data_IF_167635683631
#
_entry.id   IF_167635683631
#
_cell.length_a   1.000
_cell.length_b   1.000
_cell.length_c   1.000
_cell.angle_alpha   90.00
_cell.angle_beta   90.00
_cell.angle_gamma   90.00
#
_symmetry.space_group_name_H-M   'P 1'
#
loop_
_entity.id
_entity.type
_entity.pdbx_description
1 polymer ?
#
# COMPACT_ATOMS: atom_id res chain seq x y z
N UNK A 1 -11.62 1.01 -31.34
CA UNK A 1 -13.07 2.27 -31.17
C UNK A 1 -12.20 2.31 -29.33
N UNK A 2 -11.47 1.84 -28.67
CA UNK A 2 -11.27 1.67 -26.97
C UNK A 2 -10.60 3.13 -26.91
N UNK A 3 -9.72 3.33 -27.78
CA UNK A 3 -8.62 4.84 -27.44
C UNK A 3 -9.51 6.21 -28.03
N UNK A 4 -10.30 6.89 -27.76
CA UNK A 4 -10.57 7.99 -28.01
C UNK A 4 -9.87 9.22 -27.04
N UNK A 5 -9.32 10.24 -28.04
CA UNK A 5 -8.99 11.44 -27.24
C UNK A 5 -9.97 12.85 -26.94
N UNK A 6 -11.11 12.49 -26.56
CA UNK A 6 -11.92 13.39 -26.78
C UNK A 6 -11.67 13.80 -25.43
N UNK A 7 -11.54 12.90 -24.34
CA UNK A 7 -11.31 13.53 -22.84
C UNK A 7 -10.13 13.62 -22.43
N UNK A 8 -8.95 13.50 -23.47
CA UNK A 8 -7.83 13.34 -22.77
C UNK A 8 -6.91 14.70 -23.38
N UNK A 9 -7.18 15.76 -22.52
CA UNK A 9 -6.63 17.24 -22.62
C UNK A 9 -5.34 17.56 -21.50
N UNK A 10 -5.24 18.31 -21.84
CA UNK A 10 -3.74 18.91 -20.17
C UNK A 10 -4.66 18.90 -18.99
N UNK A 11 -5.99 19.28 -19.01
CA UNK A 11 -6.48 19.14 -17.82
C UNK A 11 -6.43 17.87 -16.98
N UNK A 12 -6.59 16.71 -17.91
CA UNK A 12 -6.21 15.18 -17.36
C UNK A 12 -5.15 14.86 -17.49
N UNK A 13 -3.91 14.95 -18.03
CA UNK A 13 -3.11 14.55 -17.27
C UNK A 13 -2.37 15.34 -15.77
N UNK A 14 -2.74 16.96 -15.75
CA UNK A 14 -2.42 17.56 -14.48
C UNK A 14 -3.00 17.36 -13.65
N UNK A 15 -4.46 16.82 -13.64
CA UNK A 15 -5.14 15.85 -12.70
C UNK A 15 -4.53 14.51 -12.02
N UNK A 16 -4.01 13.81 -12.84
CA UNK A 16 -3.22 12.58 -12.94
C UNK A 16 -2.04 12.89 -12.44
N UNK A 17 -1.36 14.35 -12.50
CA UNK A 17 -0.01 14.22 -12.03
C UNK A 17 0.05 14.51 -10.87
N UNK A 18 -1.03 14.61 -10.36
CA UNK A 18 -1.49 15.99 -9.38
C UNK A 18 -1.60 15.10 -8.00
N UNK A 19 -2.24 14.02 -8.75
CA UNK A 19 -2.86 13.19 -7.64
C UNK A 19 -1.20 11.71 -7.15
N UNK A 20 -1.11 11.30 -8.36
CA UNK A 20 -0.05 10.32 -8.76
C UNK A 20 0.96 10.74 -8.27
N UNK A 21 1.65 11.49 -8.65
CA UNK A 21 3.22 11.75 -8.00
C UNK A 21 3.31 11.98 -7.17
N UNK A 22 2.35 13.15 -6.22
CA UNK A 22 2.58 12.63 -4.76
C UNK A 22 2.72 11.70 -3.97
N UNK A 23 1.39 10.89 -4.44
CA UNK A 23 1.20 9.93 -3.91
C UNK A 23 2.42 8.39 -3.92
N UNK A 24 2.81 8.53 -5.09
CA UNK A 24 3.98 7.72 -5.87
C UNK A 24 4.93 8.07 -4.58
N UNK A 25 5.19 9.22 -4.33
CA UNK A 25 6.71 10.06 -3.75
C UNK A 25 6.44 9.70 -2.27
N UNK A 26 5.22 9.67 -1.62
CA UNK A 26 4.68 9.22 -0.69
C UNK A 26 4.95 7.84 -0.21
N UNK A 27 4.54 7.16 -1.21
CA UNK A 27 4.68 5.14 -0.57
C UNK A 27 6.43 4.85 -1.29
N UNK A 28 6.85 4.98 -2.04
CA UNK A 28 8.22 5.24 -1.97
C UNK A 28 8.92 5.89 -1.18
N UNK A 29 9.16 6.89 -0.22
CA UNK A 29 9.69 7.21 0.97
C UNK A 29 9.22 6.47 2.03
N UNK A 30 8.11 5.94 2.37
CA UNK A 30 7.59 4.98 3.20
C UNK A 30 8.23 3.89 3.38
N UNK A 31 8.44 2.91 1.90
CA UNK A 31 9.50 1.83 1.29
C UNK A 31 10.71 2.33 2.06
N UNK A 32 11.65 3.41 1.84
CA UNK A 32 12.77 3.86 1.74
C UNK A 32 13.17 3.87 3.48
N UNK A 33 11.75 4.70 4.12
CA UNK A 33 12.46 4.48 5.66
C UNK A 33 12.29 3.17 6.36
N UNK A 34 11.86 2.15 6.14
CA UNK A 34 11.56 0.89 6.85
C UNK A 34 13.19 0.42 6.80
N UNK A 35 13.73 0.76 5.37
CA UNK A 35 15.10 -0.02 4.97
C UNK A 35 16.36 0.95 5.88
N UNK A 36 15.33 2.54 5.76
CA UNK A 36 16.60 3.19 6.89
C UNK A 36 16.50 2.67 8.24
N UNK A 37 15.31 2.35 8.62
CA UNK A 37 15.19 2.08 10.60
C UNK A 37 15.46 0.94 10.41
N UNK A 38 15.87 -0.12 9.55
CA UNK A 38 16.45 -1.56 9.80
C UNK A 38 18.09 -1.43 9.84
N UNK A 39 18.83 -0.22 9.03
CA UNK A 39 20.22 -0.07 8.61
C UNK A 39 20.72 0.57 9.72
N UNK A 40 19.80 1.40 10.50
CA UNK A 40 20.09 1.91 11.45
C UNK A 40 20.27 1.41 12.93
N UNK A 41 19.52 0.25 12.95
CA UNK A 41 19.34 -0.19 14.53
C UNK A 41 20.41 -1.67 13.89
N UNK A 42 20.87 -1.96 12.90
CA UNK A 42 21.58 -2.87 12.18
C UNK A 42 23.40 -2.55 13.07
N UNK A 43 23.61 -1.49 13.10
CA UNK A 43 24.72 -1.37 13.95
C UNK A 43 24.50 -1.31 15.45
N UNK A 44 23.78 -1.58 16.37
CA UNK A 44 23.96 -2.43 17.40
C UNK A 44 23.34 -4.08 17.36
N UNK A 45 23.73 -4.63 16.26
CA UNK A 45 23.70 -6.07 16.52
C UNK A 45 22.75 -6.66 15.88
N UNK A 46 22.97 -8.09 15.91
CA UNK A 46 22.15 -8.92 15.04
C UNK A 46 20.67 -9.18 16.35
N UNK A 47 20.70 -9.35 17.59
CA UNK A 47 19.43 -9.42 18.21
C UNK A 47 18.59 -8.35 17.86
N UNK A 48 19.29 -6.90 18.07
CA UNK A 48 18.26 -5.67 17.76
C UNK A 48 17.64 -5.61 16.40
N UNK A 49 18.82 -6.00 15.33
CA UNK A 49 17.94 -6.38 13.90
C UNK A 49 16.73 -7.05 13.80
N UNK A 50 16.64 -8.56 14.60
CA UNK A 50 16.21 -9.20 14.33
C UNK A 50 14.95 -8.51 15.22
N UNK A 51 15.09 -8.55 16.34
CA UNK A 51 13.71 -7.10 16.96
C UNK A 51 12.96 -6.42 15.94
N UNK A 52 13.68 -5.44 15.60
CA UNK A 52 12.89 -4.29 15.06
C UNK A 52 12.59 -4.75 13.43
N UNK A 53 13.57 -6.06 12.91
CA UNK A 53 12.48 -6.73 11.91
C UNK A 53 11.23 -7.35 12.14
N UNK A 54 10.89 -8.23 12.79
CA UNK A 54 10.01 -8.42 13.84
C UNK A 54 8.94 -7.03 13.69
N UNK A 55 9.33 -6.77 14.16
CA UNK A 55 8.37 -5.35 15.14
C UNK A 55 7.72 -5.12 13.99
N UNK A 56 8.51 -4.44 13.01
CA UNK A 56 8.37 -3.98 11.74
C UNK A 56 7.19 -4.80 11.02
N UNK A 57 7.46 -6.05 10.65
CA UNK A 57 6.51 -7.19 10.02
C UNK A 57 4.90 -6.97 10.89
N UNK A 58 4.86 -7.53 12.34
CA UNK A 58 3.47 -7.36 13.47
C UNK A 58 3.18 -5.84 13.00
N UNK A 59 3.84 -4.65 13.04
CA UNK A 59 3.35 -3.67 12.71
C UNK A 59 2.69 -3.39 11.40
N UNK A 60 3.04 -3.74 10.19
CA UNK A 60 2.98 -3.69 8.88
C UNK A 60 1.50 -4.42 8.47
N UNK A 61 1.45 -5.65 9.66
CA UNK A 61 0.16 -6.37 9.38
C UNK A 61 -0.78 -5.52 9.84
N UNK A 62 -0.90 -5.01 10.95
CA UNK A 62 -1.81 -3.77 11.79
C UNK A 62 -2.09 -2.58 10.61
N UNK A 63 -1.00 -2.40 10.15
CA UNK A 63 -1.44 -1.24 9.08
C UNK A 63 -2.06 -1.73 7.69
N UNK A 64 -1.86 -3.01 7.14
CA UNK A 64 -2.68 -3.30 5.76
C UNK A 64 -3.91 -3.75 6.68
N UNK A 65 -4.49 -4.25 7.64
CA UNK A 65 -5.87 -4.46 8.02
C UNK A 65 -6.28 -2.68 8.02
N UNK A 66 -6.09 -1.77 8.49
CA UNK A 66 -6.60 -0.03 8.76
C UNK A 66 -6.23 0.17 6.88
N UNK A 67 -5.26 -0.53 6.26
CA UNK A 67 -5.62 0.33 4.58
C UNK A 67 -6.78 -0.66 3.96
N UNK A 68 -6.80 -1.70 3.98
CA UNK A 68 -8.10 -2.01 3.74
C UNK A 68 -9.20 -1.92 4.36
N UNK A 69 -9.63 -1.50 5.28
CA UNK A 69 -10.71 -0.92 5.97
C UNK A 69 -10.88 0.69 5.37
N UNK A 70 -9.34 1.13 5.15
CA UNK A 70 -9.70 2.76 4.83
C UNK A 70 -9.97 2.72 2.91
N UNK A 71 -9.72 1.81 2.45
CA UNK A 71 -9.68 1.61 0.73
C UNK A 71 -11.33 2.10 0.62
N UNK A 72 -12.20 1.69 1.07
CA UNK A 72 -13.69 1.85 1.25
C UNK A 72 -13.85 3.61 1.14
N UNK A 73 -13.04 4.28 1.79
CA UNK A 73 -12.88 5.50 2.04
C UNK A 73 -12.54 6.21 0.78
N UNK A 74 -11.76 5.74 0.33
CA UNK A 74 -11.11 6.55 -1.46
C UNK A 74 -12.38 5.98 -2.39
N UNK A 75 -12.76 4.88 -2.16
CA UNK A 75 -14.30 4.54 -3.04
C UNK A 75 -15.48 5.34 -2.74
N UNK A 76 -16.05 5.76 -1.88
CA UNK A 76 -16.99 6.03 -1.13
C UNK A 76 -17.31 8.02 -1.39
N UNK A 77 -15.81 8.16 -0.69
CA UNK A 77 -15.76 9.79 -0.80
C UNK A 77 -15.08 10.05 -2.15
N UNK A 78 -14.45 9.45 -2.94
CA UNK A 78 -13.97 10.07 -4.72
C UNK A 78 -15.82 10.09 -5.35
N UNK A 79 -16.54 9.64 -5.28
CA UNK A 79 -18.04 9.04 -5.78
C UNK A 79 -18.91 10.34 -5.16
N UNK A 80 -18.59 10.51 -3.93
CA UNK A 80 -19.64 11.49 -2.95
C UNK A 80 -19.19 12.93 -3.48
N UNK A 81 -17.57 13.01 -3.47
CA UNK A 81 -17.31 14.26 -3.89
C UNK A 81 -17.45 14.48 -5.61
N UNK A 82 -17.66 13.71 -6.66
CA UNK A 82 -17.99 13.81 -7.69
C UNK A 82 -19.61 14.36 -7.73
N UNK A 83 -20.54 13.57 -6.88
CA UNK A 83 -22.10 13.91 -6.69
C UNK A 83 -22.21 15.21 -5.43
N UNK A 84 -21.09 15.95 -5.67
CA UNK A 84 -21.07 17.17 -4.80
C UNK A 84 -22.15 17.13 -3.40
N UNK A 85 -22.16 15.78 -2.75
CA UNK A 85 -22.40 15.53 -1.43
C UNK A 85 -21.38 15.06 -0.27
N UNK A 86 -21.27 16.40 0.20
CA UNK A 86 -20.12 16.64 1.57
C UNK A 86 -20.67 16.16 2.80
N UNK A 87 -21.77 16.06 3.09
CA UNK A 87 -22.15 14.85 3.99
C UNK A 87 -22.05 13.46 4.10
N UNK A 88 -22.02 13.27 2.77
CA UNK A 88 -21.73 11.39 2.34
C UNK A 88 -20.00 11.37 2.24
N UNK A 89 -19.56 12.46 1.85
CA UNK A 89 -18.13 12.44 2.51
C UNK A 89 -17.46 12.45 4.38
N UNK A 90 -18.17 13.22 4.51
CA UNK A 90 -17.79 13.61 6.23
C UNK A 90 -18.39 12.75 7.13
N UNK A 91 -19.94 12.20 6.77
CA UNK A 91 -20.44 10.20 7.50
C UNK A 91 -19.32 9.29 6.76
N UNK A 92 -18.72 9.22 5.96
CA UNK A 92 -17.67 7.96 5.64
C UNK A 92 -16.65 8.59 5.95
N UNK A 93 -15.69 9.49 6.68
CA UNK A 93 -14.74 10.10 7.10
C UNK A 93 -14.91 9.58 9.07
N UNK A 94 -16.79 10.03 9.42
CA UNK A 94 -16.72 9.40 10.90
C UNK A 94 -16.81 8.26 10.75
N UNK A 95 -17.29 7.09 9.70
CA UNK A 95 -17.87 5.76 9.89
C UNK A 95 -16.15 5.52 9.88
N UNK A 96 -14.88 5.81 9.16
CA UNK A 96 -13.71 5.38 8.87
C UNK A 96 -12.66 5.44 10.13
N UNK A 97 -13.05 6.75 10.90
CA UNK A 97 -12.59 6.77 12.19
C UNK A 97 -12.83 5.73 13.10
N UNK A 98 -14.05 5.61 13.33
CA UNK A 98 -14.81 5.23 14.41
C UNK A 98 -14.47 3.95 14.25
N UNK A 99 -14.57 2.83 12.96
CA UNK A 99 -13.86 0.97 12.68
C UNK A 99 -12.17 1.13 12.93
N UNK A 100 -11.76 2.34 12.24
CA UNK A 100 -10.39 2.17 12.60
C UNK A 100 -9.70 2.25 14.05
N UNK A 101 -10.34 2.70 14.96
CA UNK A 101 -9.94 3.33 15.98
C UNK A 101 -10.43 1.77 16.72
N UNK A 102 -11.47 1.15 16.51
CA UNK A 102 -12.12 -0.19 17.06
C UNK A 102 -11.38 -1.40 16.48
N UNK A 103 -10.95 -1.28 15.65
CA UNK A 103 -10.24 -2.55 14.93
C UNK A 103 -8.36 -2.22 15.55
N UNK A 104 -8.28 -1.41 15.50
CA UNK A 104 -6.55 -1.08 16.33
C UNK A 104 -6.47 -0.87 17.83
N UNK A 105 -7.70 -0.54 18.43
CA UNK A 105 -7.20 -0.79 19.78
C UNK A 105 -6.98 -2.15 20.46
N UNK A 106 -8.05 -3.43 19.95
CA UNK A 106 -7.63 -4.49 20.21
C UNK A 106 -6.10 -4.97 20.10
N UNK A 107 -5.70 -4.56 18.95
CA UNK A 107 -4.07 -4.73 18.55
C UNK A 107 -2.80 -4.09 19.61
N UNK A 108 -3.39 -2.79 19.91
CA UNK A 108 -2.55 -2.20 20.70
C UNK A 108 -2.99 -2.67 22.41
N UNK A 109 -3.90 -3.04 22.83
CA UNK A 109 -4.41 -3.96 23.95
C UNK A 109 -3.57 -5.29 24.00
N UNK A 110 -3.45 -6.22 22.60
CA UNK A 110 -2.88 -7.25 22.67
C UNK A 110 -1.32 -7.04 22.67
N UNK A 111 -0.55 -5.96 22.04
CA UNK A 111 0.67 -5.75 21.82
C UNK A 111 1.27 -5.08 23.54
N UNK A 112 0.50 -4.93 24.22
CA UNK A 112 0.48 -4.34 25.69
C UNK A 112 0.67 -5.17 26.69
N UNK A 113 -0.30 -6.28 26.59
CA UNK A 113 -0.93 -7.10 27.89
C UNK A 113 0.15 -8.40 27.32
N UNK A 114 0.21 -8.90 26.32
CA UNK A 114 0.68 -10.33 25.62
C UNK A 114 2.11 -9.76 24.71
N UNK A 115 2.76 -8.90 24.99
CA UNK A 115 3.90 -8.78 24.20
C UNK A 115 5.27 -9.47 24.31
N UNK A 116 5.36 -10.46 25.53
CA UNK A 116 6.42 -11.39 25.69
C UNK A 116 6.19 -12.92 25.18
N UNK A 117 4.59 -12.82 25.00
CA UNK A 117 4.40 -14.18 24.37
C UNK A 117 4.28 -14.62 22.78
N UNK A 118 3.87 -12.68 22.19
CA UNK A 118 4.10 -12.63 20.35
C UNK A 118 5.45 -12.56 20.00
N UNK A 119 6.39 -12.10 21.17
CA UNK A 119 7.54 -12.12 20.61
C UNK A 119 8.67 -13.17 20.65
N UNK A 120 8.26 -14.03 21.62
CA UNK A 120 8.67 -15.43 21.96
C UNK A 120 7.90 -16.41 21.21
N UNK A 121 7.25 -16.18 20.39
CA UNK A 121 6.70 -17.89 19.48
C UNK A 121 7.50 -17.12 18.29
N UNK A 122 8.10 -16.37 17.95
CA UNK A 122 9.08 -15.90 17.07
C UNK A 122 11.01 -16.42 17.07
N UNK A 123 11.45 -16.42 18.63
CA UNK A 123 12.54 -16.44 19.05
C UNK A 123 12.47 -16.41 20.84
N UNK A 124 13.23 -17.63 20.80
CA UNK A 124 13.29 -17.60 22.18
C UNK A 124 14.91 -17.06 23.28
N UNK A 125 15.47 -16.39 22.38
CA UNK A 125 16.90 -15.40 23.01
C UNK A 125 16.17 -14.51 23.58
N UNK A 126 16.97 -14.18 24.78
CA UNK A 126 16.53 -13.61 26.43
C UNK A 126 16.83 -11.91 25.73
N UNK A 127 17.76 -11.40 24.82
CA UNK A 127 18.38 -10.49 24.44
C UNK A 127 17.35 -9.62 23.14
N UNK A 128 17.26 -10.81 22.46
CA UNK A 128 15.76 -10.60 21.38
C UNK A 128 14.72 -9.71 21.93
N UNK A 129 13.89 -10.61 22.71
CA UNK A 129 13.06 -10.74 23.56
C UNK A 129 12.32 -9.16 23.96
N UNK A 130 13.70 -9.05 24.88
CA UNK A 130 13.82 -8.01 25.67
C UNK A 130 13.62 -6.64 24.92
N UNK A 131 14.38 -6.40 23.76
CA UNK A 131 14.29 -5.49 22.09
C UNK A 131 12.98 -5.65 21.74
N UNK A 132 12.37 -6.89 21.31
CA UNK A 132 11.22 -7.07 20.59
C UNK A 132 9.83 -6.36 21.62
N UNK A 133 10.02 -6.53 22.44
CA UNK A 133 8.91 -6.52 23.76
C UNK A 133 8.50 -5.11 23.40
N UNK A 134 9.86 -3.84 24.02
CA UNK A 134 9.88 -2.67 24.16
C UNK A 134 9.60 -2.09 22.64
N UNK A 135 10.00 -2.49 21.98
CA UNK A 135 9.83 -1.84 20.29
C UNK A 135 8.29 -2.39 20.02
N UNK A 136 7.79 -3.10 20.30
CA UNK A 136 6.53 -3.82 19.85
C UNK A 136 5.61 -2.80 20.64
N UNK A 137 5.39 -2.48 22.03
CA UNK A 137 4.48 -1.87 22.44
C UNK A 137 5.09 -0.48 22.61
N UNK A 138 6.04 0.22 21.83
CA UNK A 138 5.67 1.88 22.14
C UNK A 138 5.07 2.13 20.30
N UNK A 139 5.80 0.72 19.47
CA UNK A 139 5.47 1.38 18.17
C UNK A 139 3.98 0.77 17.89
N UNK A 140 3.66 -0.03 18.85
CA UNK A 140 2.16 -0.15 19.07
C UNK A 140 0.98 0.63 19.41
N UNK A 141 1.66 1.77 20.06
CA UNK A 141 0.98 2.94 20.57
C UNK A 141 0.80 4.00 19.59
N UNK A 142 1.93 4.04 18.31
CA UNK A 142 2.03 4.58 17.23
C UNK A 142 0.71 4.63 16.20
N UNK A 143 0.10 3.34 16.34
CA UNK A 143 -1.02 2.88 15.76
C UNK A 143 -2.44 3.82 15.56
N UNK A 144 -2.62 4.46 17.10
CA UNK A 144 -3.64 5.44 17.20
C UNK A 144 -3.61 6.10 16.33
N UNK A 145 -2.42 7.08 16.25
CA UNK A 145 -2.11 8.19 15.35
C UNK A 145 -2.00 7.48 13.92
N UNK A 146 -1.71 6.80 12.93
CA UNK A 146 -2.36 5.87 11.85
C UNK A 146 -3.56 6.03 12.22
N UNK A 147 -4.70 5.39 12.81
CA UNK A 147 -6.14 5.05 12.81
C UNK A 147 -6.53 6.40 12.58
N UNK A 148 -5.62 7.69 12.81
CA UNK A 148 -6.44 8.99 12.80
C UNK A 148 -6.11 9.30 11.07
N UNK A 149 -4.73 9.50 11.11
CA UNK A 149 -4.19 9.83 9.27
C UNK A 149 -4.56 9.17 8.45
N UNK A 150 -4.90 8.17 7.71
CA UNK A 150 -5.05 7.13 6.92
C UNK A 150 -6.27 7.66 6.66
N UNK A 151 -7.72 7.54 7.75
CA UNK A 151 -8.96 8.26 6.53
C UNK A 151 -8.76 9.68 6.15
N UNK A 152 -8.11 10.42 7.14
CA UNK A 152 -7.89 12.12 6.64
C UNK A 152 -7.00 11.82 4.90
N UNK A 153 -6.08 11.13 4.50
CA UNK A 153 -5.59 11.01 3.99
C UNK A 153 -6.27 10.77 2.64
N UNK A 154 -6.69 9.86 3.25
CA UNK A 154 -7.59 8.90 2.13
C UNK A 154 -8.90 10.16 1.27
N UNK A 155 -9.85 10.96 2.34
CA UNK A 155 -10.78 11.84 1.91
C UNK A 155 -9.92 13.08 1.16
N UNK A 156 -8.40 13.20 1.58
CA UNK A 156 -7.98 14.27 0.93
C UNK A 156 -7.73 14.05 -0.72
N UNK A 157 -7.04 12.93 -0.78
CA UNK A 157 -6.68 12.20 -1.86
C UNK A 157 -8.04 12.39 -2.85
N UNK A 158 -8.93 11.69 -2.05
CA UNK A 158 -10.25 12.08 -3.06
C UNK A 158 -10.94 13.16 -3.32
N UNK A 159 -10.65 13.84 -2.84
CA UNK A 159 -11.05 15.57 -3.19
C UNK A 159 -10.25 15.92 -4.11
N UNK A 160 -9.32 15.32 -4.22
CA UNK A 160 -7.77 15.81 -5.32
C UNK A 160 -6.50 16.40 -4.67
N UNK A 161 -6.86 16.64 -3.19
CA UNK A 161 -5.73 16.70 -2.34
C UNK A 161 -5.07 16.17 -1.55
N UNK A 162 -4.12 15.59 -2.77
CA UNK A 162 -2.73 14.76 -2.66
C UNK A 162 -1.46 15.23 -1.91
N UNK A 163 -1.34 16.51 -2.54
CA UNK A 163 -0.30 17.17 -1.95
C UNK A 163 0.33 17.58 -0.85
N UNK A 164 -0.85 18.05 0.08
CA UNK A 164 -0.51 18.38 1.44
C UNK A 164 -0.28 17.01 2.81
N UNK A 165 -1.13 16.31 2.30
CA UNK A 165 -0.59 14.74 3.28
C UNK A 165 0.94 14.64 2.73
N UNK A 166 1.08 14.48 1.65
CA UNK A 166 2.17 14.17 1.26
C UNK A 166 3.75 14.79 1.80
N UNK A 167 3.44 16.65 2.05
CA UNK A 167 4.09 17.11 2.75
C UNK A 167 4.57 16.93 3.95
N UNK A 168 3.07 16.29 4.49
CA UNK A 168 3.19 16.25 5.99
C UNK A 168 3.72 15.56 6.66
N UNK A 169 3.32 14.20 5.61
CA UNK A 169 3.98 12.66 5.34
C UNK A 169 5.98 12.77 5.21
N UNK A 170 6.17 13.89 4.47
CA UNK A 170 7.77 13.70 3.94
C UNK A 170 8.12 14.68 5.40
N UNK A 171 7.63 15.67 5.89
CA UNK A 171 7.90 16.04 6.97
C UNK A 171 8.03 15.11 8.38
N UNK A 172 7.30 14.23 8.48
CA UNK A 172 7.23 13.39 9.58
C UNK A 172 8.24 11.84 9.43
N UNK A 173 8.35 11.53 7.98
CA UNK A 173 9.69 10.63 8.02
C UNK A 173 10.92 11.68 8.09
N UNK A 174 11.40 12.77 8.11
CA UNK A 174 12.55 13.58 8.03
C UNK A 174 12.77 13.38 9.44
N UNK A 175 11.58 13.59 10.39
CA UNK A 175 11.82 13.93 12.01
C UNK A 175 11.75 12.47 12.38
N UNK A 176 11.41 11.31 11.70
CA UNK A 176 11.34 10.11 12.01
C UNK A 176 13.03 9.85 12.07
N UNK A 177 13.47 10.06 11.11
CA UNK A 177 15.46 9.47 10.39
C UNK A 177 16.06 10.43 11.73
N UNK A 178 15.59 12.10 11.65
CA UNK A 178 16.43 12.48 12.94
C UNK A 178 16.62 12.23 14.16
N UNK A 179 15.69 11.51 15.14
CA UNK A 179 15.10 11.16 16.06
C UNK A 179 15.59 9.90 16.40
N UNK A 180 15.26 9.17 15.26
CA UNK A 180 16.54 7.86 15.10
C UNK A 180 17.42 8.15 15.16
N UNK A 181 18.54 9.02 14.61
CA UNK A 181 20.24 9.18 14.63
C UNK A 181 20.00 9.57 15.91
N UNK A 182 19.38 10.29 16.86
CA UNK A 182 19.39 11.18 17.80
C UNK A 182 19.44 10.00 19.26
N UNK A 183 18.53 9.32 18.80
CA UNK A 183 18.04 8.31 20.53
C UNK A 183 18.60 7.14 20.23
N UNK A 184 18.66 6.65 19.12
CA UNK A 184 19.59 5.24 18.51
C UNK A 184 20.87 5.44 19.66
N UNK A 185 21.65 6.44 19.04
CA UNK A 185 23.40 6.64 19.12
C UNK A 185 23.56 7.62 20.44
N UNK A 186 22.99 8.12 20.40
CA UNK A 186 22.97 8.72 22.03
C UNK A 186 23.44 10.05 21.43
N UNK A 187 23.12 11.06 20.44
CA UNK A 187 23.48 12.16 19.72
C UNK A 187 22.73 13.30 20.83
N UNK A 188 24.04 14.61 20.38
CA UNK A 188 23.11 15.86 20.86
C UNK A 188 23.12 16.11 22.02
N UNK A 189 23.75 15.05 23.08
CA UNK A 189 23.88 15.05 24.94
C UNK A 189 22.77 14.02 25.28
N UNK A 190 22.13 13.68 24.38
CA UNK A 190 20.95 12.45 24.55
C UNK A 190 21.61 10.77 24.84
N UNK A 191 20.62 10.03 26.12
CA UNK A 191 21.38 8.70 26.30
C UNK A 191 20.92 7.82 25.30
N UNK A 192 22.13 6.71 25.08
CA UNK A 192 21.92 6.06 23.73
C UNK A 192 20.69 5.03 24.32
N UNK A 193 19.57 5.35 23.56
CA UNK A 193 18.63 4.17 23.88
C UNK A 193 18.62 2.76 22.83
N UNK A 194 18.93 3.22 22.03
CA UNK A 194 19.25 1.95 21.58
C UNK A 194 17.78 1.63 20.53
N UNK A 195 17.23 0.39 20.43
CA UNK A 195 16.38 0.22 20.05
C UNK A 195 14.90 0.44 20.72
N UNK A 196 15.13 1.01 21.69
CA UNK A 196 13.86 1.70 22.69
C UNK A 196 14.14 2.92 21.72
N UNK A 197 15.25 3.40 21.47
CA UNK A 197 15.38 5.09 20.65
C UNK A 197 14.47 5.05 19.47
N UNK A 198 14.68 3.84 18.41
CA UNK A 198 14.18 3.72 17.27
C UNK A 198 12.85 3.91 17.37
N UNK A 199 11.90 3.04 18.69
CA UNK A 199 10.31 2.80 18.51
C UNK A 199 10.19 4.01 19.16
N UNK A 200 10.83 5.19 20.19
CA UNK A 200 10.44 6.16 20.67
C UNK A 200 10.41 7.79 19.46
N UNK A 201 11.37 7.45 18.64
CA UNK A 201 11.55 7.93 17.03
C UNK A 201 10.03 7.66 16.14
N UNK A 202 9.99 6.66 16.51
CA UNK A 202 8.71 6.33 15.22
C UNK A 202 7.39 6.59 16.01
N UNK A 203 7.16 6.77 16.95
CA UNK A 203 6.13 6.93 18.16
C UNK A 203 5.97 8.49 17.95
N UNK A 204 7.09 9.26 18.21
CA UNK A 204 6.75 10.65 18.20
C UNK A 204 6.68 11.49 16.93
N UNK A 205 7.09 11.01 16.03
CA UNK A 205 6.96 11.50 14.15
C UNK A 205 5.72 10.76 14.07
N UNK A 206 5.13 9.87 14.43
CA UNK A 206 3.36 9.15 14.05
C UNK A 206 2.69 10.52 14.59
N UNK A 207 2.90 10.75 15.57
CA UNK A 207 2.10 11.45 16.79
C UNK A 207 2.37 13.14 16.51
N UNK A 208 3.13 13.67 15.83
CA UNK A 208 3.66 14.86 15.06
C UNK A 208 3.10 14.85 13.81
N UNK A 209 3.33 13.57 12.84
CA UNK A 209 2.35 13.66 11.94
C UNK A 209 1.32 14.08 11.57
N UNK A 210 0.19 13.25 12.83
CA UNK A 210 -0.66 13.15 13.07
C UNK A 210 -1.69 14.85 13.45
N UNK A 211 -1.01 15.08 14.39
CA UNK A 211 -1.11 16.86 14.95
C UNK A 211 -0.81 17.64 13.89
N UNK A 212 -0.08 17.77 13.02
CA UNK A 212 -0.24 18.71 11.73
C UNK A 212 -0.82 18.30 11.13
N UNK A 213 -1.27 17.16 10.52
CA UNK A 213 -2.43 16.30 10.01
C UNK A 213 -3.80 17.21 10.19
N UNK A 214 -4.10 16.87 11.05
CA UNK A 214 -5.14 17.11 12.03
C UNK A 214 -5.62 18.79 11.70
N UNK A 215 -4.43 19.46 12.19
CA UNK A 215 -4.02 21.24 12.38
C UNK A 215 -4.66 21.78 11.39
N UNK A 216 -4.02 21.05 9.86
CA UNK A 216 -4.43 21.94 8.43
C UNK A 216 -5.48 21.08 8.27
N UNK A 217 -5.75 19.88 8.31
CA UNK A 217 -7.22 19.45 7.94
C UNK A 217 -8.14 20.16 9.20
N UNK A 218 -8.81 20.80 10.10
CA UNK A 218 -8.88 21.69 10.79
C UNK A 218 -9.23 22.75 10.18
N UNK A 219 -8.02 23.38 10.29
CA UNK A 219 -8.06 25.05 9.27
C UNK A 219 -8.66 25.09 8.46
N UNK A 220 -7.86 24.34 7.31
CA UNK A 220 -7.79 24.70 5.75
C UNK A 220 -9.18 23.55 4.98
N UNK A 221 -9.75 22.45 6.06
CA UNK A 221 -10.53 21.64 5.20
C UNK A 221 -11.99 21.20 6.40
N UNK A 222 -12.25 22.43 6.93
CA UNK A 222 -13.37 22.40 8.04
C UNK A 222 -14.58 22.03 7.23
N UNK A 223 -14.71 22.87 6.41
CA UNK A 223 -15.91 22.18 5.69
C UNK A 223 -16.02 20.16 5.47
N UNK A 224 -15.04 19.61 5.89
CA UNK A 224 -15.23 18.06 5.28
C UNK A 224 -14.63 17.43 6.68
N UNK A 225 -15.25 18.26 7.86
CA UNK A 225 -15.15 17.74 9.59
C UNK A 225 -16.46 17.43 9.41
N UNK A 226 -16.50 15.97 10.27
CA UNK A 226 -17.79 15.37 10.79
C UNK A 226 -18.58 16.19 11.68
N UNK A 227 -19.58 16.49 11.29
CA UNK A 227 -20.19 17.04 12.47
C UNK A 227 -21.39 16.08 13.17
N UNK A 228 -21.60 16.37 14.27
CA UNK A 228 -22.71 15.51 15.15
C UNK A 228 -23.66 15.07 14.53
N UNK A 229 -24.67 14.73 13.66
CA UNK A 229 -25.40 14.36 12.80
C UNK A 229 -24.78 13.56 11.70
N UNK A 230 -23.83 14.08 11.17
CA UNK A 230 -22.90 12.73 10.34
C UNK A 230 -22.61 11.67 11.42
N UNK A 231 -22.07 12.15 12.24
CA UNK A 231 -21.83 10.65 13.26
C UNK A 231 -23.00 9.76 13.69
N UNK A 232 -24.13 10.53 13.82
CA UNK A 232 -25.07 10.00 14.15
C UNK A 232 -26.24 9.02 12.76
N UNK A 233 -25.58 9.64 11.52
CA UNK A 233 -26.26 9.32 10.62
C UNK A 233 -25.16 8.03 9.69
N UNK A 234 -24.23 8.26 10.19
CA UNK A 234 -23.26 6.73 10.64
C UNK A 234 -23.41 5.82 11.01
N UNK A 235 -24.36 5.80 12.26
CA UNK A 235 -24.24 4.16 12.57
C UNK A 235 -26.00 3.64 11.93
N UNK A 236 -26.39 4.44 11.30
CA UNK A 236 -27.81 4.30 10.44
C UNK A 236 -27.39 3.09 9.63
N UNK A 237 -28.41 2.33 9.56
CA UNK A 237 -28.30 0.39 9.09
C UNK A 237 -27.74 0.59 7.50
N UNK A 238 -28.85 1.85 6.87
CA UNK A 238 -28.61 1.49 5.23
C UNK A 238 -26.68 2.59 5.23
N UNK A 239 -26.37 3.32 5.65
CA UNK A 239 -25.17 3.99 5.68
C UNK A 239 -23.78 3.13 6.07
N UNK A 240 -24.08 2.14 7.09
CA UNK A 240 -23.08 1.45 7.81
C UNK A 240 -23.03 0.17 6.58
N UNK A 241 -24.04 -0.20 6.14
CA UNK A 241 -24.05 -1.48 5.78
C UNK A 241 -23.47 -1.32 4.04
N UNK A 242 -23.24 0.37 3.71
CA UNK A 242 -23.41 0.46 2.49
C UNK A 242 -21.66 0.63 2.80
N UNK A 243 -21.20 0.93 4.04
CA UNK A 243 -19.52 1.04 4.06
C UNK A 243 -19.02 0.35 4.09
N UNK A 244 -19.79 -1.42 4.96
CA UNK A 244 -19.60 -2.44 5.04
C UNK A 244 -18.98 -3.42 3.86
N UNK A 245 -19.77 -3.12 3.04
CA UNK A 245 -20.22 -3.73 1.45
C UNK A 245 -18.75 -3.71 0.80
N UNK A 246 -18.40 -2.28 1.46
CA UNK A 246 -16.90 -2.30 0.72
C UNK A 246 -15.79 -2.81 1.16
N UNK A 247 -15.90 -2.05 2.53
CA UNK A 247 -14.64 -2.16 3.43
C UNK A 247 -14.42 -3.81 3.95
N UNK A 248 -15.54 -4.63 3.99
CA UNK A 248 -14.92 -5.89 4.44
C UNK A 248 -14.36 -6.46 3.41
N UNK A 249 -15.13 -6.70 1.72
CA UNK A 249 -14.45 -7.48 0.84
C UNK A 249 -12.93 -7.18 0.91
N UNK A 250 -12.21 -5.71 0.70
CA UNK A 250 -11.40 -4.93 0.74
C UNK A 250 -10.22 -5.61 1.66
N UNK A 251 -10.96 -5.51 2.93
CA UNK A 251 -10.01 -6.16 3.77
C UNK A 251 -9.58 -7.61 3.62
N UNK A 252 -10.54 -8.46 3.14
CA UNK A 252 -10.49 -9.85 2.81
C UNK A 252 -9.19 -9.91 1.85
N UNK A 253 -9.38 -9.33 0.54
CA UNK A 253 -8.85 -9.20 0.22
C UNK A 253 -7.38 -8.75 -0.07
N UNK A 254 -7.20 -7.73 0.90
CA UNK A 254 -5.43 -7.93 1.06
C UNK A 254 -4.96 -8.82 1.99
N UNK A 255 -5.91 -9.58 2.92
CA UNK A 255 -4.99 -10.55 3.80
C UNK A 255 -5.10 -11.81 2.86
N UNK A 256 -5.91 -12.03 2.03
CA UNK A 256 -5.20 -12.98 0.94
C UNK A 256 -4.49 -13.14 0.04
N UNK A 257 -4.25 -11.61 -0.61
CA UNK A 257 -2.94 -11.15 -1.00
C UNK A 257 -1.77 -11.45 -0.26
N UNK A 258 -1.66 -10.63 1.04
CA UNK A 258 -0.12 -11.26 2.26
C UNK A 258 -0.69 -12.46 1.93
N UNK A 259 -1.26 -13.49 2.26
CA UNK A 259 -0.83 -14.15 2.41
C UNK A 259 -0.41 -15.37 1.68
N UNK A 260 -0.76 -14.87 0.28
CA UNK A 260 -0.23 -15.48 -0.88
C UNK A 260 1.45 -15.00 -0.57
N UNK A 261 1.92 -13.79 -0.69
CA UNK A 261 3.02 -13.46 -0.70
C UNK A 261 3.84 -13.90 0.46
N UNK A 262 3.54 -14.53 1.30
CA UNK A 262 4.09 -15.41 2.68
C UNK A 262 4.11 -17.11 1.91
N UNK A 263 3.40 -17.24 1.05
CA UNK A 263 3.33 -18.82 0.75
C UNK A 263 4.52 -18.82 -0.84
N UNK A 264 4.76 -17.74 -1.65
CA UNK A 264 5.61 -17.56 -2.17
C UNK A 264 7.02 -17.42 -1.19
N UNK A 265 7.15 -16.97 -0.23
CA UNK A 265 8.54 -16.61 0.28
C UNK A 265 8.96 -17.98 0.97
N UNK A 266 7.55 -19.06 1.44
CA UNK A 266 8.08 -19.91 1.89
C UNK A 266 8.71 -21.36 0.81
N UNK A 267 8.34 -20.96 -0.51
CA UNK A 267 8.51 -21.85 -1.75
C UNK A 267 10.49 -21.34 -2.05
N UNK A 268 10.09 -19.95 -2.26
CA UNK A 268 11.74 -19.29 -2.54
C UNK A 268 12.29 -20.19 -1.23
N UNK A 269 12.32 -20.09 0.00
CA UNK A 269 12.99 -20.40 0.93
C UNK A 269 13.71 -21.85 0.72
N UNK A 270 12.59 -23.01 0.25
CA UNK A 270 12.63 -24.28 -0.07
C UNK A 270 13.57 -24.24 -1.61
N UNK A 271 13.66 -23.32 -2.00
CA UNK A 271 14.63 -23.47 -3.11
C UNK A 271 16.26 -23.63 -2.69
N UNK A 272 16.68 -23.01 -2.16
CA UNK A 272 18.11 -22.86 -1.54
C UNK A 272 17.78 -21.44 -0.45
N UNK A 273 19.04 -21.38 0.10
CA UNK A 273 19.81 -20.44 0.98
C UNK A 273 19.80 -18.92 0.11
N UNK A 274 20.60 -19.62 -1.52
CA UNK A 274 21.32 -18.82 -2.11
C UNK A 274 20.36 -17.90 -2.87
N UNK A 275 18.88 -18.38 -3.44
CA UNK A 275 18.05 -17.53 -3.90
C UNK A 275 16.93 -17.50 -3.30
N UNK A 276 16.83 -17.98 -2.12
CA UNK A 276 16.39 -16.68 -1.09
C UNK A 276 17.02 -15.43 -0.62
N UNK A 277 18.07 -15.73 -0.30
CA UNK A 277 18.95 -14.53 -0.07
C UNK A 277 19.10 -13.35 -1.85
N UNK A 278 19.16 -13.82 -2.80
CA UNK A 278 18.50 -13.06 -4.10
C UNK A 278 17.41 -12.07 -3.75
N UNK A 279 16.60 -13.03 -3.25
CA UNK A 279 15.25 -12.59 -3.43
C UNK A 279 15.02 -11.56 -2.33
N UNK A 280 15.71 -11.77 -1.20
CA UNK A 280 15.81 -10.88 0.07
C UNK A 280 16.62 -9.66 -0.04
N UNK A 281 17.70 -9.48 -1.50
CA UNK A 281 18.47 -8.33 -1.37
C UNK A 281 17.76 -7.41 -2.63
N UNK A 282 17.02 -7.91 -3.73
CA UNK A 282 16.25 -7.61 -4.18
C UNK A 282 15.00 -7.17 -3.82
N UNK A 283 13.58 -7.75 -2.95
CA UNK A 283 12.91 -6.88 -2.60
C UNK A 283 13.00 -5.77 -1.93
N UNK A 284 13.76 -4.81 -1.62
CA UNK A 284 13.33 -3.33 -1.50
C UNK A 284 13.39 -2.83 -2.95
N UNK A 285 14.15 -2.91 -3.23
CA UNK A 285 14.23 -2.57 -4.76
C UNK A 285 13.27 -2.56 -5.28
N UNK A 286 12.08 -4.11 -5.83
CA UNK A 286 11.30 -4.14 -5.79
C UNK A 286 10.18 -3.43 -5.53
N UNK A 287 10.11 -3.63 -3.75
CA UNK A 287 9.08 -2.31 -3.24
C UNK A 287 8.90 -1.39 -3.57
N UNK A 288 9.88 -0.36 -4.10
CA UNK A 288 10.23 0.95 -4.57
C UNK A 288 9.84 1.26 -5.58
N UNK A 289 9.89 0.21 -6.71
CA UNK A 289 9.67 -0.15 -8.06
C UNK A 289 7.88 0.26 -8.27
N UNK A 290 7.46 -0.83 -7.22
CA UNK A 290 6.00 -1.10 -7.08
C UNK A 290 5.34 0.15 -6.88
N UNK A 291 6.03 0.58 -5.48
CA UNK A 291 5.69 2.47 -4.40
C UNK A 291 5.63 3.02 -5.84
N UNK A 292 6.40 3.55 -7.13
CA UNK A 292 5.95 4.22 -7.96
C UNK A 292 5.17 4.14 -8.91
N UNK A 293 4.49 3.09 -9.32
CA UNK A 293 3.61 2.99 -9.71
C UNK A 293 1.97 3.24 -8.66
N UNK A 294 2.02 2.88 -7.35
CA UNK A 294 0.85 2.74 -6.64
C UNK A 294 0.01 4.68 -6.43
N UNK A 295 1.12 5.47 -6.64
CA UNK A 295 0.16 6.81 -7.41
C UNK A 295 -0.97 6.53 -8.27
N UNK A 296 -0.27 6.14 -9.35
CA UNK A 296 -1.22 5.94 -10.48
C UNK A 296 -2.58 5.07 -10.38
N UNK A 297 -2.61 3.99 -9.97
CA UNK A 297 -3.43 3.44 -9.24
C UNK A 297 -4.81 4.46 -8.45
N UNK A 298 -3.83 5.04 -7.52
CA UNK A 298 -4.86 5.71 -6.75
C UNK A 298 -5.12 6.77 -7.40
N UNK A 299 -4.50 7.73 -8.57
CA UNK A 299 -5.12 8.62 -8.73
C UNK A 299 -6.13 8.23 -10.15
N UNK A 300 -6.28 7.12 -10.26
CA UNK A 300 -7.33 6.24 -11.54
C UNK A 300 -8.22 5.89 -10.95
N UNK A 301 -8.15 5.66 -9.44
CA UNK A 301 -9.49 5.39 -8.08
C UNK A 301 -9.97 6.40 -8.32
N UNK A 302 -9.71 7.56 -7.77
CA UNK A 302 -9.77 8.44 -7.58
C UNK A 302 -10.80 9.57 -8.59
N UNK A 303 -10.13 9.88 -9.53
CA UNK A 303 -10.42 10.23 -10.75
C UNK A 303 -11.75 9.73 -11.33
N UNK A 304 -11.50 8.31 -11.93
CA UNK A 304 -12.65 7.70 -12.31
C UNK A 304 -13.91 7.33 -11.12
N UNK A 305 -13.77 7.04 -10.07
CA UNK A 305 -14.58 7.48 -8.92
C UNK A 305 -15.60 9.12 -8.78
N UNK A 306 -14.78 10.04 -8.97
CA UNK A 306 -15.08 11.18 -9.28
C UNK A 306 -16.41 11.33 -10.03
N UNK A 307 -16.29 10.52 -11.31
CA UNK A 307 -16.51 10.98 -12.67
C UNK A 307 -18.09 10.11 -12.63
N UNK A 308 -17.89 8.77 -11.78
CA UNK A 308 -18.81 8.00 -11.75
C UNK A 308 -19.57 8.61 -10.80
N UNK A 309 -19.40 9.19 -9.78
CA UNK A 309 -20.43 10.21 -8.83
C UNK A 309 -20.85 10.71 -9.57
N UNK A 310 -20.29 11.66 -10.44
CA UNK A 310 -21.01 12.84 -10.99
C UNK A 310 -21.56 12.24 -12.59
N UNK A 311 -22.35 10.92 -12.63
CA UNK A 311 -22.85 10.13 -13.34
C UNK A 311 -22.41 10.32 -14.65
N UNK A 312 -20.80 10.98 -15.10
CA UNK A 312 -20.19 11.30 -16.34
C UNK A 312 -19.83 9.78 -16.75
N UNK A 313 -20.63 8.75 -17.22
CA UNK A 313 -20.23 7.36 -18.06
C UNK A 313 -19.24 7.39 -19.05
N UNK A 314 -20.17 7.81 -20.22
CA UNK A 314 -19.07 8.03 -21.36
C UNK A 314 -17.70 8.60 -21.00
N UNK A 315 -17.22 9.49 -20.55
CA UNK A 315 -15.89 10.02 -19.94
C UNK A 315 -15.05 8.58 -18.96
N UNK A 316 -16.17 8.12 -18.25
CA UNK A 316 -15.61 6.98 -17.60
C UNK A 316 -14.72 5.55 -18.35
N UNK A 317 -15.68 5.44 -18.95
CA UNK A 317 -15.24 4.24 -20.30
C UNK A 317 -14.07 4.85 -21.01
N UNK A 318 -14.32 6.00 -21.49
CA UNK A 318 -13.09 6.39 -21.92
C UNK A 318 -12.10 6.70 -21.30
N UNK A 319 -11.63 7.16 -20.54
CA UNK A 319 -10.39 7.58 -19.93
C UNK A 319 -10.42 6.15 -18.89
N UNK A 320 -10.82 5.21 -18.85
CA UNK A 320 -10.29 4.20 -17.74
C UNK A 320 -9.12 3.51 -18.41
N UNK A 321 -9.42 2.94 -20.08
CA UNK A 321 -7.79 2.43 -20.49
C UNK A 321 -6.91 3.48 -21.07
N UNK A 322 -6.99 4.92 -20.60
CA UNK A 322 -5.75 5.37 -20.69
C UNK A 322 -5.36 5.48 -19.41
N UNK A 323 -5.91 5.61 -18.08
CA UNK A 323 -5.13 4.82 -16.82
C UNK A 323 -4.26 4.25 -17.12
N UNK A 324 -4.66 2.71 -17.38
CA UNK A 324 -4.44 1.51 -17.19
C UNK A 324 -3.02 1.40 -18.79
N UNK A 325 -3.15 1.77 -19.92
CA UNK A 325 -1.91 1.78 -20.76
C UNK A 325 -1.12 3.07 -20.45
N UNK A 326 -1.43 4.36 -20.02
CA UNK A 326 -0.27 5.15 -19.64
C UNK A 326 0.78 4.49 -18.37
N UNK A 327 -0.03 3.81 -17.40
CA UNK A 327 1.14 3.00 -16.17
C UNK A 327 1.99 2.15 -17.19
N UNK A 328 1.16 1.33 -18.08
CA UNK A 328 1.87 0.02 -18.66
C UNK A 328 3.45 0.70 -19.55
N UNK A 329 2.83 1.77 -20.96
CA UNK A 329 3.94 2.53 -21.21
C UNK A 329 5.19 2.79 -19.95
N UNK A 330 4.89 3.49 -18.82
CA UNK A 330 5.90 3.86 -18.31
C UNK A 330 6.76 2.96 -17.61
N UNK A 331 5.50 1.56 -17.66
CA UNK A 331 6.89 0.25 -16.82
C UNK A 331 7.76 -0.12 -17.88
N UNK A 332 6.72 -0.22 -19.51
CA UNK A 332 7.42 -0.49 -20.01
C UNK A 332 8.96 0.23 -20.60
N UNK A 333 8.99 1.51 -20.18
CA UNK A 333 10.06 2.27 -20.25
C UNK A 333 11.18 2.25 -19.14
N UNK A 334 10.19 1.99 -18.09
CA UNK A 334 11.28 1.58 -16.91
C UNK A 334 12.12 0.06 -17.34
N UNK A 335 11.19 -0.67 -17.76
CA UNK A 335 11.75 -1.96 -18.22
C UNK A 335 12.99 -1.65 -19.17
N UNK A 336 12.84 -0.99 -19.91
CA UNK A 336 14.09 -0.54 -21.33
C UNK A 336 15.36 -0.21 -20.55
N UNK A 337 14.78 1.07 -19.61
CA UNK A 337 15.88 1.50 -18.73
C UNK A 337 17.06 0.31 -17.84
N UNK A 338 15.97 -0.05 -17.14
CA UNK A 338 16.81 -1.39 -16.37
C UNK A 338 17.70 -2.64 -17.27
N UNK A 339 17.04 -2.44 -18.43
CA UNK A 339 17.80 -3.63 -19.29
C UNK A 339 19.20 -3.01 -20.02
N UNK A 340 18.86 -1.61 -20.74
CA UNK A 340 20.42 -0.75 -20.86
C UNK A 340 21.60 -0.63 -19.73
N UNK A 341 20.31 -0.36 -18.35
CA UNK A 341 21.76 -0.05 -17.07
C UNK A 341 22.14 -1.53 -16.58
N UNK A 342 21.77 -3.02 -17.55
CA UNK A 342 22.38 -4.13 -16.89
C UNK A 342 23.82 -4.09 -17.10
N UNK A 343 24.73 -3.67 -17.65
CA UNK A 343 25.69 -3.71 -17.08
C UNK A 343 26.24 -3.15 -15.82
N UNK A 344 25.87 -2.17 -15.80
CA UNK A 344 25.99 -1.09 -14.87
C UNK A 344 25.66 -1.71 -13.62
N UNK A 345 24.26 -2.14 -13.54
CA UNK A 345 23.73 -3.22 -12.35
C UNK A 345 24.64 -4.31 -11.92
N UNK A 346 25.32 -4.90 -13.10
CA UNK A 346 26.13 -6.08 -12.95
C UNK A 346 27.41 -5.54 -11.80
N UNK A 347 27.71 -4.69 -11.80
CA UNK A 347 29.20 -4.11 -11.44
C UNK A 347 28.83 -3.62 -10.26
N UNK A 348 27.34 -3.09 -9.43
CA UNK A 348 27.09 -2.80 -8.12
C UNK A 348 26.71 -4.23 -7.39
N UNK A 349 26.16 -4.99 -8.36
CA UNK A 349 26.13 -6.16 -7.84
C UNK A 349 27.15 -7.02 -7.39
N UNK A 350 28.73 -7.01 -8.45
CA UNK A 350 29.92 -7.55 -7.71
C UNK A 350 29.99 -7.20 -6.50
N UNK A 351 29.60 -5.95 -6.21
CA UNK A 351 30.15 -5.21 -4.80
C UNK A 351 29.41 -6.11 -3.63
N UNK A 352 28.23 -6.70 -4.33
CA UNK A 352 27.33 -7.11 -3.20
C UNK A 352 28.00 -8.13 -2.30
N UNK A 353 27.26 -8.83 -1.46
CA UNK A 353 27.54 -10.38 -0.69
C UNK A 353 27.01 -11.51 -1.00
N UNK A 354 26.18 -11.40 -2.52
CA UNK A 354 25.69 -12.04 -3.25
C UNK A 354 26.58 -13.27 -3.46
N UNK A 355 26.70 -14.28 -3.77
CA UNK A 355 27.67 -15.11 -4.46
C UNK A 355 26.89 -15.81 -5.61
N UNK A 356 26.05 -15.35 -6.09
CA UNK A 356 25.62 -15.75 -7.74
C UNK A 356 25.37 -14.69 -8.05
N UNK A 357 25.85 -13.38 -8.69
CA UNK A 357 25.67 -12.36 -9.30
C UNK A 357 24.92 -12.38 -10.50
N UNK A 358 25.19 -13.46 -11.24
CA UNK A 358 24.56 -13.28 -12.77
C UNK A 358 23.06 -13.38 -12.23
N UNK A 359 22.67 -15.16 -11.62
CA UNK A 359 21.67 -15.16 -11.55
C UNK A 359 20.87 -14.12 -10.67
N UNK A 360 21.25 -13.15 -9.78
CA UNK A 360 20.57 -11.86 -8.83
C UNK A 360 20.56 -10.82 -10.41
N UNK A 361 21.43 -10.61 -11.18
CA UNK A 361 20.72 -9.88 -12.27
C UNK A 361 19.92 -10.47 -13.49
N UNK A 362 19.59 -11.86 -13.96
CA UNK A 362 18.74 -12.65 -14.34
C UNK A 362 17.71 -12.22 -13.83
N UNK A 363 17.58 -12.21 -12.30
CA UNK A 363 16.32 -12.30 -11.22
C UNK A 363 15.56 -10.62 -11.87
N UNK A 364 16.91 -10.06 -11.58
CA UNK A 364 16.59 -8.28 -11.29
C UNK A 364 15.65 -8.08 -12.63
N UNK A 365 16.16 -8.91 -13.96
CA UNK A 365 15.69 -8.61 -15.51
C UNK A 365 14.24 -9.02 -15.68
N UNK A 366 13.98 -10.54 -14.98
CA UNK A 366 12.63 -10.83 -14.81
C UNK A 366 12.11 -10.06 -14.06
N UNK A 367 12.11 -9.73 -12.88
CA UNK A 367 11.37 -8.66 -12.11
C UNK A 367 11.01 -7.48 -12.92
N UNK A 368 12.13 -6.80 -13.68
CA UNK A 368 11.26 -5.54 -14.15
C UNK A 368 10.82 -5.77 -15.55
N UNK A 369 10.82 -7.04 -16.01
CA UNK A 369 9.96 -7.50 -16.95
C UNK A 369 8.42 -7.81 -16.62
N UNK A 370 8.43 -8.16 -15.25
CA UNK A 370 7.14 -8.37 -14.98
C UNK A 370 5.98 -7.26 -14.22
N UNK A 371 6.97 -6.27 -13.92
CA UNK A 371 6.14 -5.09 -14.11
C UNK A 371 5.76 -4.06 -14.66
N UNK A 372 5.73 -4.85 -15.82
CA UNK A 372 4.98 -4.28 -16.95
C UNK A 372 3.12 -4.62 -17.04
N UNK A 373 3.26 -6.28 -16.82
CA UNK A 373 2.13 -6.60 -16.55
C UNK A 373 1.33 -6.45 -14.81
N UNK A 374 2.30 -6.38 -13.47
CA UNK A 374 1.87 -6.14 -12.70
C UNK A 374 1.48 -4.63 -12.35
N UNK A 375 1.67 -3.61 -13.26
CA UNK A 375 1.40 -2.35 -13.24
C UNK A 375 -0.14 -2.39 -13.65
N UNK A 376 -0.01 -3.07 -15.03
CA UNK A 376 -1.10 -3.05 -15.89
C UNK A 376 -2.22 -3.44 -15.17
N UNK A 377 -1.92 -4.29 -14.07
CA UNK A 377 -3.20 -5.21 -13.58
C UNK A 377 -3.48 -4.31 -11.76
N UNK A 378 -2.44 -3.92 -11.41
CA UNK A 378 -2.63 -2.66 -10.20
C UNK A 378 -3.83 -1.53 -10.43
N UNK A 379 -3.14 -0.86 -11.87
CA UNK A 379 -3.60 0.23 -12.12
C UNK A 379 -5.09 -0.59 -12.90
N UNK A 380 -5.29 -1.32 -13.70
CA UNK A 380 -6.62 -1.95 -13.81
C UNK A 380 -7.41 -2.70 -12.32
N UNK A 381 -6.82 -2.94 -11.65
CA UNK A 381 -7.91 -3.87 -10.49
C UNK A 381 -7.60 -3.01 -9.47
N UNK A 382 -6.89 -2.45 -8.87
CA UNK A 382 -6.52 -1.06 -7.73
C UNK A 382 -6.99 0.07 -8.10
N UNK A 383 -6.98 0.48 -9.46
CA UNK A 383 -7.65 1.60 -9.65
C UNK A 383 -9.26 1.68 -10.41
N UNK A 384 -9.01 1.27 -11.35
CA UNK A 384 -9.98 1.35 -12.34
C UNK A 384 -11.36 0.36 -11.97
N UNK A 385 -11.22 -0.99 -11.52
CA UNK A 385 -12.21 -1.85 -11.20
C UNK A 385 -12.99 -0.85 -9.54
N UNK A 386 -11.90 -0.84 -8.65
CA UNK A 386 -12.05 -0.37 -7.56
C UNK A 386 -12.40 0.76 -7.30
N UNK A 387 -12.68 1.82 -8.60
CA UNK A 387 -13.29 3.29 -8.70
C UNK A 387 -15.04 2.57 -8.77
N UNK A 388 -15.36 2.21 -9.45
CA UNK A 388 -16.88 1.81 -9.07
C UNK A 388 -17.22 0.73 -8.42
N UNK A 389 -16.65 0.33 -6.90
CA UNK A 389 -16.94 -0.51 -6.15
C UNK A 389 -16.78 -2.35 -6.25
N UNK A 390 -16.13 -2.65 -7.85
CA UNK A 390 -16.48 -3.89 -8.51
C UNK A 390 -15.19 -4.65 -7.14
N UNK A 391 -15.37 -4.49 -6.29
CA UNK A 391 -14.05 -5.04 -5.14
C UNK A 391 -14.23 -6.75 -5.20
N UNK A 392 -15.37 -7.33 -5.66
CA UNK A 392 -15.85 -8.83 -5.72
C UNK A 392 -15.46 -9.31 -6.46
N UNK A 393 -15.24 -8.94 -7.77
CA UNK A 393 -14.63 -9.01 -8.90
C UNK A 393 -13.04 -9.11 -8.84
N UNK A 394 -12.34 -7.90 -8.39
CA UNK A 394 -11.05 -7.95 -8.23
C UNK A 394 -10.44 -8.60 -7.05
N UNK A 395 -11.49 -9.05 -6.05
CA UNK A 395 -10.68 -10.51 -5.29
C UNK A 395 -10.79 -11.67 -6.07
N UNK A 396 -11.89 -11.77 -6.54
CA UNK A 396 -11.46 -13.00 -7.40
C UNK A 396 -9.90 -13.32 -8.74
N UNK A 397 -10.61 -11.90 -9.41
CA UNK A 397 -9.09 -12.14 -9.99
C UNK A 397 -7.46 -12.35 -9.55
N UNK A 398 -7.23 -11.53 -8.27
CA UNK A 398 -5.98 -11.57 -7.38
C UNK A 398 -5.99 -12.85 -6.81
N UNK A 399 -7.53 -13.38 -5.98
CA UNK A 399 -7.20 -14.54 -5.23
C UNK A 399 -6.84 -16.21 -6.34
N UNK A 400 -7.92 -15.51 -7.62
CA UNK A 400 -7.69 -16.66 -8.50
C UNK A 400 -6.15 -17.37 -9.47
N UNK A 401 -5.71 -15.94 -9.75
CA UNK A 401 -4.78 -15.95 -10.29
C UNK A 401 -2.99 -16.11 -9.16
N UNK A 402 -3.29 -15.70 -7.95
CA UNK A 402 -2.10 -15.86 -7.17
C UNK A 402 -2.46 -17.70 -6.95
N UNK A 403 -3.50 -17.78 -5.95
CA UNK A 403 -3.67 -19.01 -5.38
C UNK A 403 -3.57 -20.16 -6.59
N UNK A 404 -4.78 -20.21 -7.47
CA UNK A 404 -5.12 -21.32 -8.19
C UNK A 404 -4.02 -21.56 -9.89
N UNK A 405 -3.30 -20.35 -10.06
CA UNK A 405 -2.42 -20.51 -10.77
C UNK A 405 -1.06 -19.91 -10.38
N UNK A 406 -0.38 -18.72 -9.91
CA UNK A 406 1.17 -18.57 -9.43
C UNK A 406 1.56 -19.32 -8.35
N UNK A 407 0.92 -19.71 -7.05
CA UNK A 407 1.12 -20.39 -6.05
C UNK A 407 1.83 -22.05 -6.87
N UNK A 408 1.16 -22.57 -7.52
CA UNK A 408 0.74 -23.95 -7.46
C UNK A 408 2.02 -23.95 -9.28
N UNK A 409 2.20 -22.67 -9.90
CA UNK A 409 3.38 -22.96 -11.19
C UNK A 409 4.66 -22.73 -10.62
N UNK A 410 4.53 -21.83 -9.28
CA UNK A 410 6.03 -21.93 -8.62
C UNK A 410 6.37 -23.02 -8.12
N UNK A 411 5.61 -23.27 -7.21
CA UNK A 411 5.59 -24.39 -6.80
C UNK A 411 6.54 -25.90 -7.51
N UNK A 412 5.34 -26.16 -8.50
CA UNK A 412 6.07 -26.99 -10.02
C UNK A 412 7.15 -26.44 -10.41
N UNK A 413 7.28 -25.64 -10.97
CA UNK A 413 8.84 -25.18 -11.73
C UNK A 413 9.82 -25.12 -10.97
N UNK A 414 9.63 -24.73 -9.53
CA UNK A 414 10.75 -24.88 -8.87
C UNK A 414 10.62 -26.21 -7.61
N UNK A 415 10.02 -26.60 -7.45
CA UNK A 415 10.47 -27.94 -6.50
C UNK A 415 9.90 -28.92 -7.42
N UNK A 416 9.41 -29.09 -8.43
CA UNK A 416 9.22 -30.62 -9.21
C UNK A 416 10.20 -30.62 -10.30
N UNK A 417 10.42 -29.43 -10.88
CA UNK A 417 10.93 -29.20 -12.26
C UNK A 417 12.69 -29.08 -11.88
N UNK A 418 12.57 -28.42 -10.80
CA UNK A 418 14.00 -27.89 -10.31
C UNK A 418 14.56 -26.91 -11.26
N UNK A 419 13.91 -25.75 -11.65
CA UNK A 419 14.51 -24.95 -12.10
C UNK A 419 15.09 -23.92 -11.70
N UNK A 420 15.99 -23.16 -12.21
CA UNK A 420 16.79 -21.86 -11.73
C UNK A 420 15.55 -20.61 -11.09
N UNK A 421 16.16 -19.90 -9.92
CA UNK A 421 15.62 -18.94 -9.60
C UNK A 421 14.45 -18.37 -10.55
N UNK A 422 15.36 -17.73 -11.48
CA UNK A 422 14.76 -16.89 -13.06
C UNK A 422 13.75 -17.35 -13.73
N UNK A 423 13.84 -18.65 -13.65
CA UNK A 423 12.73 -19.25 -14.55
C UNK A 423 11.71 -19.64 -13.94
N UNK A 424 11.84 -19.94 -12.30
CA UNK A 424 10.46 -19.82 -11.34
C UNK A 424 10.00 -18.52 -11.76
N UNK A 425 10.75 -17.59 -11.37
CA UNK A 425 9.67 -15.83 -11.26
C UNK A 425 9.64 -15.63 -12.78
N UNK A 426 10.22 -16.29 -13.83
CA UNK A 426 9.29 -16.26 -15.29
C UNK A 426 7.69 -16.93 -15.39
N UNK A 427 7.57 -17.70 -14.37
CA UNK A 427 6.26 -18.38 -14.32
C UNK A 427 5.13 -17.46 -13.71
N UNK A 428 5.72 -16.75 -12.93
CA UNK A 428 4.89 -15.82 -12.67
C UNK A 428 4.18 -15.10 -13.66
N UNK A 429 4.81 -14.84 -14.48
CA UNK A 429 4.35 -13.44 -15.90
C UNK A 429 2.78 -14.59 -16.11
N UNK A 430 2.92 -15.43 -16.28
CA UNK A 430 1.53 -16.77 -16.49
C UNK A 430 0.24 -16.39 -15.75
N UNK A 431 0.85 -16.03 -14.42
CA UNK A 431 -0.38 -15.36 -13.21
C UNK A 431 -0.87 -14.22 -13.93
N UNK A 432 0.21 -12.92 -13.70
CA UNK A 432 0.07 -11.95 -14.48
C UNK A 432 -0.72 -11.93 -15.76
N UNK A 433 -0.36 -12.47 -16.71
CA UNK A 433 -0.94 -12.52 -17.63
C UNK A 433 -2.85 -12.91 -18.00
N UNK A 434 -2.80 -14.37 -17.17
CA UNK A 434 -4.32 -14.00 -16.99
C UNK A 434 -5.25 -13.23 -16.07
N UNK A 435 -4.84 -12.37 -15.03
CA UNK A 435 -4.84 -11.14 -14.20
C UNK A 435 -5.63 -10.30 -15.13
N UNK A 436 -4.45 -9.80 -16.35
CA UNK A 436 -4.08 -8.81 -16.91
C UNK A 436 -5.59 -9.23 -17.95
N UNK A 437 -5.97 -10.61 -18.45
CA UNK A 437 -6.64 -11.00 -19.36
C UNK A 437 -8.33 -10.79 -18.82
N UNK A 438 -8.55 -11.04 -17.77
CA UNK A 438 -9.77 -11.19 -16.81
C UNK A 438 -9.71 -9.94 -16.25
N UNK A 439 -9.15 -8.93 -16.30
CA UNK A 439 -8.96 -7.24 -16.28
C UNK A 439 -9.41 -6.53 -17.14
N UNK A 440 -8.74 -7.20 -18.22
CA UNK A 440 -9.47 -6.74 -19.81
C UNK A 440 -10.85 -6.57 -19.91
N UNK A 441 -11.18 -7.89 -19.92
CA UNK A 441 -12.57 -9.00 -20.53
C UNK A 441 -13.81 -7.73 -19.16
N UNK A 442 -13.39 -7.85 -17.81
CA UNK A 442 -13.97 -6.86 -17.18
C UNK A 442 -14.52 -5.32 -17.10
N UNK A 443 -12.79 -4.89 -17.25
CA UNK A 443 -12.87 -3.48 -18.08
C UNK A 443 -14.11 -3.19 -19.47
N UNK A 444 -13.64 -3.98 -20.75
CA UNK A 444 -14.63 -4.29 -21.63
C UNK A 444 -16.10 -4.20 -21.32
N UNK A 445 -16.56 -5.25 -20.73
CA UNK A 445 -17.85 -5.77 -20.41
C UNK A 445 -18.80 -4.57 -19.88
N UNK A 446 -17.90 -3.27 -18.85
CA UNK A 446 -18.43 -2.03 -18.56
C UNK A 446 -19.38 -2.62 -16.97
N UNK A 447 -19.19 -3.80 -16.90
CA UNK A 447 -19.83 -4.17 -15.22
C UNK A 447 -19.64 -3.67 -13.81
N UNK A 448 -18.42 -3.58 -14.17
CA UNK A 448 -17.33 -2.43 -13.10
C UNK A 448 -17.52 -1.20 -12.22
N UNK A 449 -18.28 -0.89 -13.07
CA UNK A 449 -18.87 0.93 -12.94
C UNK A 449 -20.51 0.88 -12.20
N UNK A 450 -20.45 0.73 -10.55
CA UNK A 450 -21.03 1.09 -9.92
C UNK A 450 -21.63 2.27 -9.29
N UNK A 451 -22.36 2.98 -9.64
CA UNK A 451 -22.48 4.54 -8.66
C UNK A 451 -23.20 4.06 -6.84
N UNK A 452 -22.39 4.03 -6.00
CA UNK A 452 -22.40 3.70 -4.77
C UNK A 452 -23.48 5.05 -4.27
N UNK A 453 -23.77 6.05 -5.05
CA UNK A 453 -24.45 7.03 -4.12
C UNK A 453 -25.31 7.79 -4.31
N UNK A 454 -25.98 7.33 -5.54
CA UNK A 454 -27.22 7.73 -6.63
C UNK A 454 -28.40 7.70 -5.23
N UNK A 455 -28.42 6.54 -4.66
CA UNK A 455 -29.70 6.35 -3.84
C UNK A 455 -30.01 7.36 -2.62
N UNK A 456 -28.69 8.14 -2.62
CA UNK A 456 -28.49 9.25 -1.88
C UNK A 456 -28.86 10.84 -2.17
N UNK A 457 -28.62 10.71 -3.25
CA UNK A 457 -28.92 12.22 -3.63
C UNK A 457 -30.58 12.38 -4.48
N UNK A 458 -31.10 11.64 -4.09
CA UNK A 458 -32.53 11.51 -4.87
C UNK A 458 -33.44 11.77 -3.41
N UNK A 459 -32.60 12.31 -2.01
CA UNK A 459 -33.40 12.39 -1.17
C UNK A 459 -32.95 13.88 -0.31
N UNK A 460 -32.37 14.76 -1.41
CA UNK A 460 -32.01 16.47 -1.03
C UNK A 460 -32.52 17.35 -2.18
N UNK A 461 -33.56 16.76 -3.53
CA UNK A 461 -34.10 17.32 -4.22
C UNK A 461 -35.86 18.18 -3.85
#
# INVERSE_FOLDING_TARGET
MLLTRQYIDKAFWKKLIAIGVPVSLQSMLFSLLGAIDIFMVSQLGEAATAAVGVGNRIFFFNLAVVFGLCGAVTVLASQYYGSGNLSGIRRTLAQSWFISLVVTLPFIWLYVVYDKEIVSFMADDPEYVGYAREYLVVTGLSLLGTAVVVPIESVLRSVGEAKMPTYVSIAAIVVNVFLNAVLIFGLLGFPQWGVFGAAVGTFISRFFQTGVLVYFFCRRYSHLLPTLSDWREGTVKKYRNKYFKVSMPMLIHDALWTGGLIVYSIIYGQLGVTELAIISFLSPIEGVLISTFMGFAVAASVLLGNDIGAQQYDRVEKTAWWYVLTSAVLATILFFAVWICSPLILNLLEKSPLTDKQMALNVCLVLALGMILRVFNMVGIGGVLKSGADIRYSIFIDTFGQWAIGIPLTYYTGMVLGLPLHWVLMSLLVEELVKGILTTHRIQSKRWINNMVDDDTSVTA
#
